data_IF_201646370444
#
_entry.id   IF_201646370444
#
_cell.length_a   1.000
_cell.length_b   1.000
_cell.length_c   1.000
_cell.angle_alpha   90.00
_cell.angle_beta   90.00
_cell.angle_gamma   90.00
#
_symmetry.space_group_name_H-M   'P 1'
#
loop_
_entity.id
_entity.type
_entity.pdbx_description
1 polymer ?
#
# COMPACT_ATOMS: atom_id res chain seq x y z
N UNK A 1 -7.22 -6.95 -30.40
CA UNK A 1 -6.97 -5.15 -30.38
C UNK A 1 -7.77 -4.78 -29.00
N UNK A 2 -9.44 -4.64 -28.85
CA UNK A 2 -10.08 -4.35 -27.96
C UNK A 2 -9.06 -4.74 -26.80
N UNK A 3 -9.55 -6.09 -26.35
CA UNK A 3 -8.79 -7.03 -25.80
C UNK A 3 -7.79 -6.84 -24.62
N UNK A 4 -6.72 -6.64 -26.01
CA UNK A 4 -5.12 -6.34 -25.90
C UNK A 4 -5.04 -5.52 -24.91
N UNK A 5 -5.63 -3.73 -25.64
CA UNK A 5 -6.02 -2.87 -24.27
C UNK A 5 -6.47 -3.00 -22.98
N UNK A 6 -7.89 -3.66 -22.54
CA UNK A 6 -7.78 -3.55 -21.47
C UNK A 6 -7.03 -4.55 -20.48
N UNK A 7 -6.37 -5.96 -21.27
CA UNK A 7 -5.72 -6.68 -20.30
C UNK A 7 -4.19 -5.73 -20.12
N UNK A 8 -3.53 -4.73 -20.83
CA UNK A 8 -2.80 -3.27 -20.91
C UNK A 8 -3.17 -2.47 -19.39
N UNK A 9 -4.18 -2.37 -19.81
CA UNK A 9 -5.00 -1.05 -18.41
C UNK A 9 -5.33 -2.06 -17.06
N UNK A 10 -6.02 -3.25 -16.97
CA UNK A 10 -5.31 -4.05 -16.21
C UNK A 10 -4.28 -4.43 -15.59
N UNK A 11 -3.00 -4.47 -16.37
CA UNK A 11 -1.72 -4.85 -16.09
C UNK A 11 -1.59 -3.38 -15.33
N UNK A 12 -1.65 -2.29 -15.60
CA UNK A 12 -1.35 -1.09 -15.12
C UNK A 12 -1.80 -0.88 -13.80
N UNK A 13 -3.45 -1.21 -13.90
CA UNK A 13 -3.90 -0.93 -12.60
C UNK A 13 -3.07 -1.86 -11.01
N UNK A 14 -2.90 -3.26 -11.54
CA UNK A 14 -2.30 -3.99 -10.70
C UNK A 14 -0.66 -3.67 -10.38
N UNK A 15 0.13 -2.57 -10.86
CA UNK A 15 1.34 -2.80 -10.93
C UNK A 15 1.30 -1.30 -10.22
N UNK A 16 0.33 -0.40 -10.43
CA UNK A 16 0.08 0.75 -9.08
C UNK A 16 -0.48 0.71 -7.99
N UNK A 17 -1.57 -0.51 -7.88
CA UNK A 17 -1.78 -1.17 -6.46
C UNK A 17 -0.87 -1.36 -5.89
N UNK A 18 0.00 -2.01 -6.70
CA UNK A 18 0.86 -2.93 -5.88
C UNK A 18 2.05 -1.52 -5.12
N UNK A 19 2.46 -0.95 -6.23
CA UNK A 19 3.38 0.49 -5.79
C UNK A 19 2.55 0.96 -4.54
N UNK A 20 1.37 1.76 -4.43
CA UNK A 20 0.84 2.65 -3.84
C UNK A 20 0.96 1.73 -1.96
N UNK A 21 0.79 -0.02 -2.36
CA UNK A 21 0.79 -0.72 -1.07
C UNK A 21 1.83 -1.21 -0.71
N UNK A 22 2.99 -0.91 -1.33
CA UNK A 22 4.52 -1.80 -1.30
C UNK A 22 5.13 -0.70 0.10
N UNK A 23 4.83 0.88 0.25
CA UNK A 23 4.96 1.19 1.33
C UNK A 23 4.60 1.10 2.97
N UNK A 24 3.35 0.70 2.87
CA UNK A 24 2.97 0.12 4.33
C UNK A 24 2.56 -1.13 4.13
N UNK A 25 2.63 -2.14 2.88
CA UNK A 25 2.99 -3.49 3.71
C UNK A 25 4.57 -3.78 4.32
N UNK A 26 5.35 -3.13 3.53
CA UNK A 26 6.92 -3.57 3.91
C UNK A 26 7.32 -2.86 5.40
N UNK A 27 6.04 -1.69 5.72
CA UNK A 27 5.99 -0.98 7.31
C UNK A 27 5.57 -1.86 8.31
N UNK A 28 4.30 -2.52 7.57
CA UNK A 28 3.78 -3.20 8.78
C UNK A 28 4.27 -4.91 8.59
N UNK A 29 5.28 -5.03 7.62
CA UNK A 29 5.58 -6.56 8.06
C UNK A 29 6.68 -6.16 8.86
N UNK A 30 7.51 -5.61 8.85
CA UNK A 30 8.87 -5.33 9.36
C UNK A 30 8.58 -5.16 11.16
N UNK A 31 7.34 -4.42 11.16
CA UNK A 31 7.20 -4.14 12.94
C UNK A 31 6.40 -5.24 13.29
N UNK A 32 5.59 -5.63 11.99
CA UNK A 32 4.75 -6.65 12.48
C UNK A 32 5.64 -8.15 13.09
N UNK A 33 6.88 -8.34 12.61
CA UNK A 33 7.98 -9.45 12.61
C UNK A 33 8.30 -8.78 14.08
N UNK A 34 8.92 -7.52 14.40
CA UNK A 34 9.53 -7.22 15.59
C UNK A 34 8.79 -7.45 16.44
N UNK A 35 7.56 -7.41 16.75
CA UNK A 35 6.43 -7.20 17.95
C UNK A 35 6.50 -8.42 18.39
N UNK A 36 6.51 -9.49 17.22
CA UNK A 36 6.58 -10.99 17.22
C UNK A 36 7.63 -11.68 18.05
N UNK A 37 8.60 -11.34 17.82
CA UNK A 37 9.64 -11.49 18.25
C UNK A 37 9.40 -10.95 19.86
N UNK A 38 9.19 -9.83 20.23
CA UNK A 38 9.54 -9.17 21.06
C UNK A 38 8.67 -9.99 22.09
N UNK A 39 6.79 -10.02 21.72
CA UNK A 39 6.21 -11.00 22.49
C UNK A 39 6.83 -12.70 23.05
N UNK A 40 7.04 -13.31 22.14
CA UNK A 40 7.87 -14.47 22.70
C UNK A 40 9.25 -14.13 23.68
N UNK A 41 10.12 -13.43 23.66
CA UNK A 41 10.99 -12.85 24.12
C UNK A 41 10.59 -12.74 25.83
N UNK A 42 9.71 -12.00 25.54
CA UNK A 42 9.10 -11.47 26.93
C UNK A 42 8.23 -12.58 27.63
N UNK A 43 7.69 -13.31 26.67
CA UNK A 43 6.09 -14.21 27.08
C UNK A 43 5.06 -13.77 27.24
N UNK A 44 4.91 -11.65 26.68
CA UNK A 44 3.45 -11.39 26.92
C UNK A 44 2.49 -11.44 25.95
N UNK A 45 1.88 -12.49 25.71
CA UNK A 45 1.27 -12.62 24.40
C UNK A 45 -0.63 -11.72 24.91
N UNK A 46 -0.22 -10.63 24.70
CA UNK A 46 -1.20 -9.49 25.29
C UNK A 46 -2.16 -8.51 23.82
N UNK A 47 -2.91 -9.22 23.63
CA UNK A 47 -3.57 -9.15 22.33
C UNK A 47 -3.25 -7.41 22.18
N UNK A 48 -3.55 -6.55 22.49
CA UNK A 48 -3.45 -4.95 22.82
C UNK A 48 -2.09 -4.68 22.79
N UNK A 49 -0.80 -5.34 22.85
CA UNK A 49 0.68 -4.75 22.61
C UNK A 49 0.57 -4.75 21.19
N UNK A 50 -0.02 -6.21 20.04
CA UNK A 50 0.70 -6.03 18.53
C UNK A 50 -0.38 -5.13 18.15
N UNK A 51 -1.42 -4.66 17.99
CA UNK A 51 -2.71 -3.70 17.83
C UNK A 51 -2.10 -2.21 17.95
N UNK A 52 -1.45 -2.10 19.02
CA UNK A 52 -1.66 -0.73 19.05
C UNK A 52 -0.58 0.37 18.53
N UNK A 53 0.79 -0.36 18.39
CA UNK A 53 2.38 0.01 17.59
C UNK A 53 2.38 -0.44 16.33
N UNK A 54 1.06 -1.04 15.45
CA UNK A 54 0.85 -1.10 14.78
C UNK A 54 0.24 0.09 13.62
N UNK A 55 -0.75 0.35 14.50
CA UNK A 55 -1.77 1.30 14.32
C UNK A 55 -0.72 2.59 13.87
N UNK A 56 -0.19 2.96 15.25
CA UNK A 56 0.96 4.41 15.41
C UNK A 56 2.02 4.70 14.24
N UNK A 57 2.37 3.13 13.71
CA UNK A 57 3.46 3.36 12.44
C UNK A 57 2.44 2.92 11.10
N UNK A 58 1.68 2.39 11.16
CA UNK A 58 0.89 3.07 9.84
C UNK A 58 0.42 4.33 9.50
N UNK A 59 -0.70 4.93 10.90
CA UNK A 59 -0.50 6.32 10.68
C UNK A 59 1.24 7.06 10.01
N UNK A 60 1.98 6.65 10.95
CA UNK A 60 2.91 7.76 10.78
C UNK A 60 3.21 7.45 8.90
N UNK A 61 3.53 6.15 8.66
CA UNK A 61 3.28 5.88 7.03
C UNK A 61 2.79 6.79 6.55
N UNK A 62 1.27 6.53 7.09
CA UNK A 62 0.65 7.40 5.68
C UNK A 62 0.97 8.81 5.76
N UNK A 63 1.04 9.32 7.00
CA UNK A 63 1.21 11.06 6.70
C UNK A 63 2.23 11.52 5.82
N UNK A 64 3.14 10.41 5.64
CA UNK A 64 4.73 10.58 4.99
C UNK A 64 4.58 10.31 3.46
N UNK A 65 3.79 8.91 3.30
CA UNK A 65 3.82 8.46 2.17
C UNK A 65 2.44 9.18 1.28
N UNK A 66 1.43 9.36 1.80
CA UNK A 66 0.08 9.50 1.92
C UNK A 66 0.17 10.41 0.37
N UNK A 67 0.62 11.56 0.80
CA UNK A 67 0.36 12.76 -0.48
C UNK A 67 0.91 12.13 -1.93
N UNK A 68 2.29 11.58 -1.82
CA UNK A 68 2.96 10.76 -3.03
C UNK A 68 2.31 9.82 -3.31
N UNK A 69 1.14 8.86 -2.81
CA UNK A 69 0.54 7.91 -2.85
C UNK A 69 -0.77 8.63 -3.96
N UNK A 70 -1.45 9.54 -3.24
CA UNK A 70 -2.36 10.40 -4.02
C UNK A 70 -1.70 10.74 -5.15
N UNK A 71 -0.43 11.49 -5.53
CA UNK A 71 0.20 11.95 -6.67
C UNK A 71 0.14 10.95 -7.79
N UNK A 72 0.37 9.90 -7.51
CA UNK A 72 0.65 8.40 -8.43
C UNK A 72 -0.85 7.96 -9.04
N UNK A 73 -1.97 7.83 -7.91
CA UNK A 73 -3.43 7.73 -8.22
C UNK A 73 -3.90 8.98 -9.09
N UNK A 74 -3.81 10.34 -8.68
CA UNK A 74 -4.16 11.25 -9.75
C UNK A 74 -3.55 11.26 -10.99
N UNK A 75 -2.40 10.63 -11.24
CA UNK A 75 -1.68 10.72 -12.42
C UNK A 75 -2.33 9.48 -13.69
N UNK A 76 -2.48 8.57 -12.62
CA UNK A 76 -3.11 6.97 -13.09
C UNK A 76 -4.68 7.56 -14.20
N UNK A 77 -5.18 8.37 -12.60
CA UNK A 77 -6.67 9.12 -13.34
C UNK A 77 -6.30 9.64 -14.18
N UNK A 78 -5.60 10.76 -14.51
CA UNK A 78 -5.45 11.70 -15.24
C UNK A 78 -5.08 10.84 -17.10
N UNK A 79 -3.83 9.81 -16.86
CA UNK A 79 -3.93 9.15 -17.88
C UNK A 79 -5.38 8.02 -18.45
N UNK A 80 -5.92 7.97 -17.57
CA UNK A 80 -7.10 7.15 -17.77
C UNK A 80 -7.88 8.00 -18.51
N UNK A 81 -8.44 8.90 -17.82
CA UNK A 81 -9.48 9.96 -18.49
C UNK A 81 -9.23 10.24 -20.00
N UNK A 82 -7.31 10.50 -19.86
CA UNK A 82 -7.31 11.29 -21.29
C UNK A 82 -6.98 10.28 -22.49
N UNK A 83 -6.93 8.84 -22.18
CA UNK A 83 -7.14 7.51 -23.36
C UNK A 83 -8.39 7.37 -23.64
N UNK A 84 -9.25 7.53 -22.79
CA UNK A 84 -10.74 7.50 -23.65
C UNK A 84 -11.05 8.32 -24.36
N UNK A 85 -10.21 10.02 -24.61
CA UNK A 85 -10.22 10.87 -25.57
C UNK A 85 -9.87 10.30 -26.79
N UNK A 86 -8.47 9.39 -26.76
CA UNK A 86 -7.88 8.93 -27.83
C UNK A 86 -8.68 7.51 -28.54
N UNK A 87 -10.21 6.92 -28.28
CA UNK A 87 -10.56 5.86 -28.49
C UNK A 87 -12.07 6.48 -29.38
#
# INVERSE_FOLDING_TARGET
MQADYFIGLLGQMFKLALQIAMPLLLTTLIVGVLISVLQVVTQIQEMTLTFVPKIVVLLVVLALAGPWMLEILMDFSRQTIASIKDF
#
